data_IF_104482137815
#
_entry.id   IF_104482137815
#
_cell.length_a   1.000
_cell.length_b   1.000
_cell.length_c   1.000
_cell.angle_alpha   90.00
_cell.angle_beta   90.00
_cell.angle_gamma   90.00
#
_symmetry.space_group_name_H-M   'P 1'
#
loop_
_entity.id
_entity.type
_entity.pdbx_description
1 polymer ?
#
# COMPACT_ATOMS: atom_id res chain seq x y z
N UNK A 1 -2.40 -48.68 -13.45
CA UNK A 1 -0.71 -48.60 -12.55
C UNK A 1 -0.90 -47.57 -12.06
N UNK A 2 -0.87 -47.96 -10.95
CA UNK A 2 -0.95 -46.35 -9.86
C UNK A 2 0.17 -46.44 -9.29
N UNK A 3 0.75 -45.05 -9.76
CA UNK A 3 2.46 -44.38 -9.17
C UNK A 3 2.08 -44.12 -7.60
N UNK A 4 2.30 -45.07 -6.58
CA UNK A 4 2.29 -44.84 -5.20
C UNK A 4 3.74 -43.48 -5.07
N UNK A 5 2.79 -42.41 -4.71
CA UNK A 5 3.75 -41.34 -4.26
C UNK A 5 4.63 -41.65 -2.90
N UNK A 6 6.15 -41.53 -3.07
CA UNK A 6 7.08 -41.74 -1.92
C UNK A 6 6.77 -40.43 -0.83
N UNK A 7 6.20 -40.52 -0.07
CA UNK A 7 6.64 -39.47 1.16
C UNK A 7 7.89 -39.40 1.74
N UNK A 8 8.71 -38.48 1.29
CA UNK A 8 9.85 -37.92 1.66
C UNK A 8 9.44 -37.33 2.76
N UNK A 9 9.95 -37.85 4.06
CA UNK A 9 10.06 -37.97 5.21
C UNK A 9 10.96 -36.82 5.33
N UNK A 10 11.00 -35.52 5.16
CA UNK A 10 12.59 -34.53 5.35
C UNK A 10 12.86 -34.68 7.14
N UNK A 11 13.86 -35.13 7.18
CA UNK A 11 14.47 -35.22 8.62
C UNK A 11 14.79 -33.37 8.93
N UNK A 12 14.04 -33.70 9.59
CA UNK A 12 13.94 -31.80 10.33
C UNK A 12 15.43 -31.71 11.36
N UNK A 13 16.28 -31.77 11.07
CA UNK A 13 17.54 -31.27 12.13
C UNK A 13 16.70 -30.56 13.39
N UNK A 14 16.25 -30.87 14.67
CA UNK A 14 16.28 -30.34 16.21
C UNK A 14 17.12 -29.33 15.96
N UNK A 15 17.18 -27.70 15.81
CA UNK A 15 17.85 -26.96 16.15
C UNK A 15 17.88 -26.80 17.18
N UNK A 16 19.74 -26.62 18.38
CA UNK A 16 19.55 -27.07 19.61
C UNK A 16 19.34 -25.32 20.15
N UNK A 17 18.26 -25.03 20.39
CA UNK A 17 18.27 -23.68 20.77
C UNK A 17 18.34 -23.25 22.56
N UNK A 18 19.30 -24.17 23.38
CA UNK A 18 19.91 -24.29 24.31
C UNK A 18 20.59 -22.69 25.26
N UNK A 19 20.88 -22.05 23.96
CA UNK A 19 21.57 -20.89 24.24
C UNK A 19 20.60 -19.70 24.20
N UNK A 20 18.96 -19.66 24.10
CA UNK A 20 18.60 -18.69 23.74
C UNK A 20 17.48 -18.16 24.96
N UNK A 21 18.18 -17.49 25.85
CA UNK A 21 17.41 -17.40 26.81
C UNK A 21 16.59 -15.95 27.11
N UNK A 22 15.15 -16.98 27.04
CA UNK A 22 13.55 -15.90 27.52
C UNK A 22 13.02 -16.33 26.48
N UNK A 23 13.30 -17.52 25.52
CA UNK A 23 11.91 -18.07 24.93
C UNK A 23 11.31 -19.26 25.61
N UNK A 24 10.54 -18.42 26.53
CA UNK A 24 9.29 -19.39 27.11
C UNK A 24 7.98 -19.41 26.23
N UNK A 25 8.57 -19.99 24.72
CA UNK A 25 7.13 -20.25 23.85
C UNK A 25 6.82 -21.52 23.39
N UNK A 26 5.57 -21.27 23.07
CA UNK A 26 5.35 -23.36 22.84
C UNK A 26 5.56 -23.08 20.90
N UNK A 27 6.59 -23.81 20.21
CA UNK A 27 6.74 -23.86 18.99
C UNK A 27 5.76 -24.81 18.67
N UNK A 28 5.23 -24.27 17.31
CA UNK A 28 3.91 -24.82 16.93
C UNK A 28 4.31 -25.09 15.55
N UNK A 29 4.55 -26.50 14.44
CA UNK A 29 4.88 -26.52 13.66
C UNK A 29 3.68 -26.19 13.08
N UNK A 30 4.05 -24.81 11.79
CA UNK A 30 2.97 -24.87 10.72
C UNK A 30 3.37 -25.04 9.30
N UNK A 31 2.22 -25.06 8.07
CA UNK A 31 3.08 -25.63 6.94
C UNK A 31 3.26 -24.12 6.41
N UNK A 32 4.49 -23.96 5.80
CA UNK A 32 4.60 -22.48 5.16
C UNK A 32 3.65 -21.75 4.30
N UNK A 33 2.87 -22.76 3.51
CA UNK A 33 1.60 -22.36 2.74
C UNK A 33 0.51 -22.09 3.70
N UNK A 34 0.10 -22.53 4.69
CA UNK A 34 -0.44 -21.86 5.81
C UNK A 34 -0.49 -20.47 6.13
N UNK A 35 0.69 -20.32 6.36
CA UNK A 35 1.19 -19.44 6.92
C UNK A 35 1.08 -18.11 6.11
N UNK A 36 2.02 -18.34 4.83
CA UNK A 36 1.46 -17.71 4.04
C UNK A 36 0.29 -17.34 3.72
N UNK A 37 -0.73 -17.72 3.64
CA UNK A 37 -2.39 -17.63 3.73
C UNK A 37 -2.86 -16.58 4.31
N UNK A 38 -2.42 -16.64 6.06
CA UNK A 38 -3.16 -16.29 7.31
C UNK A 38 -2.34 -15.06 6.93
N UNK A 39 -0.81 -14.87 7.38
CA UNK A 39 -0.59 -13.29 7.23
C UNK A 39 -0.32 -12.75 5.72
N UNK A 40 0.10 -13.43 4.94
CA UNK A 40 -0.02 -12.49 4.04
C UNK A 40 -1.01 -11.96 2.99
N UNK A 41 -2.18 -12.80 2.72
CA UNK A 41 -3.67 -12.83 2.50
C UNK A 41 -4.60 -11.12 3.17
N UNK A 42 -3.71 -11.11 4.48
CA UNK A 42 -4.87 -9.68 4.89
C UNK A 42 -3.72 -8.60 4.19
N UNK A 43 -2.53 -8.61 4.32
CA UNK A 43 -1.64 -7.49 3.42
C UNK A 43 -1.89 -7.32 1.72
N UNK A 44 -2.12 -8.53 1.09
CA UNK A 44 -2.27 -8.46 -0.36
C UNK A 44 -3.85 -7.36 -0.07
N UNK A 45 -4.84 -8.12 0.48
CA UNK A 45 -5.99 -7.20 0.46
C UNK A 45 -5.98 -6.11 0.75
N UNK A 46 -5.30 -5.64 1.91
CA UNK A 46 -5.40 -3.93 1.88
C UNK A 46 -4.53 -3.52 0.81
N UNK A 47 -3.43 -4.16 -0.25
CA UNK A 47 -3.03 -3.07 -0.96
C UNK A 47 -3.61 -3.32 -1.74
N UNK A 48 -4.60 -4.21 -2.31
CA UNK A 48 -5.44 -4.08 -3.26
C UNK A 48 -6.85 -2.88 -3.26
N UNK A 49 -7.31 -2.92 -1.95
CA UNK A 49 -8.36 -1.90 -1.60
C UNK A 49 -7.74 -0.42 -1.32
N UNK A 50 -6.64 -0.56 -1.10
CA UNK A 50 -6.53 0.94 -0.56
C UNK A 50 -5.45 1.22 -1.11
N UNK A 51 -4.83 0.90 -2.26
CA UNK A 51 -3.74 1.76 -3.24
C UNK A 51 -4.21 1.03 -4.68
N UNK A 52 -4.36 -0.21 -5.16
CA UNK A 52 -4.18 -0.49 -6.40
C UNK A 52 -5.56 -0.16 -7.35
N UNK A 53 -6.91 -0.66 -6.81
CA UNK A 53 -8.51 -0.56 -7.27
C UNK A 53 -9.05 0.77 -7.24
N UNK A 54 -9.30 1.72 -8.50
CA UNK A 54 -9.91 3.03 -8.15
C UNK A 54 -11.29 2.19 -8.13
N UNK A 55 -12.30 3.49 -7.29
CA UNK A 55 -13.24 3.36 -7.04
C UNK A 55 -14.47 3.50 -8.50
N UNK A 56 -15.93 3.47 -8.30
CA UNK A 56 -16.67 3.63 -9.15
C UNK A 56 -16.58 5.10 -10.00
N UNK A 57 -15.72 5.88 -9.31
CA UNK A 57 -15.16 7.01 -9.91
C UNK A 57 -14.36 7.22 -10.82
N UNK A 58 -13.50 6.35 -10.80
CA UNK A 58 -12.06 6.13 -11.46
C UNK A 58 -10.65 6.34 -10.45
N UNK A 59 -11.07 7.37 -9.65
CA UNK A 59 -10.27 7.90 -8.55
C UNK A 59 -9.43 6.36 -7.23
N UNK A 60 -8.23 6.65 -7.50
CA UNK A 60 -7.62 5.81 -6.06
C UNK A 60 -7.72 6.40 -4.89
N UNK A 61 -7.51 5.96 -3.85
CA UNK A 61 -7.38 6.73 -2.66
C UNK A 61 -6.24 7.75 -2.53
N UNK A 62 -5.43 7.70 -3.23
CA UNK A 62 -3.82 8.64 -3.25
C UNK A 62 -4.82 9.64 -4.01
N UNK A 63 -5.62 9.62 -5.04
CA UNK A 63 -5.87 11.12 -5.96
C UNK A 63 -7.27 11.26 -4.69
N UNK A 64 -8.17 10.66 -4.63
CA UNK A 64 -9.28 10.91 -3.17
C UNK A 64 -8.42 12.16 -2.23
N UNK A 65 -7.23 11.55 -1.53
CA UNK A 65 -6.47 12.90 -0.72
C UNK A 65 -5.96 14.16 -1.32
N UNK A 66 -5.50 14.02 -2.36
CA UNK A 66 -5.29 15.11 -3.33
C UNK A 66 -6.16 15.95 -3.07
N UNK A 67 -7.17 15.46 -3.71
CA UNK A 67 -8.09 16.36 -4.57
C UNK A 67 -9.11 17.14 -2.88
N UNK A 68 -9.45 16.10 -2.48
CA UNK A 68 -9.81 16.54 -0.85
C UNK A 68 -8.97 17.76 -0.26
N UNK A 69 -7.51 17.69 0.13
CA UNK A 69 -6.72 18.76 0.61
C UNK A 69 -7.05 19.93 -0.87
N UNK A 70 -6.84 19.84 -2.23
CA UNK A 70 -6.93 21.05 -2.82
C UNK A 70 -8.78 21.47 -2.08
N UNK A 71 -9.59 20.78 -2.34
CA UNK A 71 -10.67 21.43 -1.47
C UNK A 71 -10.84 22.27 -0.07
N UNK A 72 -10.36 21.62 0.76
CA UNK A 72 -9.88 22.33 1.88
C UNK A 72 -9.02 23.50 2.14
N UNK A 73 -8.35 23.60 1.02
CA UNK A 73 -7.21 24.25 1.22
C UNK A 73 -8.39 25.98 0.06
N UNK A 74 -9.58 25.20 -0.26
CA UNK A 74 -10.57 26.60 -1.22
C UNK A 74 -10.01 27.03 -2.43
N UNK A 75 -9.14 25.90 -3.01
CA UNK A 75 -8.33 26.47 -4.41
C UNK A 75 -9.32 26.19 -5.59
N UNK A 76 -10.20 25.48 -5.44
CA UNK A 76 -11.29 25.77 -6.20
C UNK A 76 -11.92 27.23 -6.56
N UNK A 77 -12.23 28.15 -6.00
CA UNK A 77 -12.63 29.55 -6.18
C UNK A 77 -11.17 30.55 -6.09
N UNK A 78 -10.05 29.79 -5.56
CA UNK A 78 -8.65 30.59 -5.68
C UNK A 78 -7.54 31.33 -6.37
N UNK A 79 -6.92 31.89 -6.33
CA UNK A 79 -5.62 32.22 -6.81
C UNK A 79 -4.65 31.03 -7.13
N UNK A 80 -4.07 30.65 -8.06
CA UNK A 80 -3.12 29.46 -8.47
C UNK A 80 -1.77 29.31 -7.10
N UNK A 81 -1.94 28.10 -6.87
CA UNK A 81 -1.36 27.63 -5.75
C UNK A 81 0.52 26.97 -6.05
N UNK A 82 1.33 27.33 -5.36
CA UNK A 82 2.81 26.43 -5.86
C UNK A 82 2.50 25.05 -5.10
N UNK A 83 3.00 23.93 -6.21
CA UNK A 83 2.57 22.27 -5.94
C UNK A 83 3.20 22.09 -4.64
N UNK A 84 4.37 22.50 -4.47
CA UNK A 84 4.91 22.06 -3.34
C UNK A 84 3.91 22.96 -2.16
N UNK A 85 3.24 23.39 -1.93
CA UNK A 85 2.35 23.21 -0.90
C UNK A 85 1.17 22.52 -0.71
N UNK A 86 1.00 22.41 -1.98
CA UNK A 86 -0.17 21.17 -1.91
C UNK A 86 0.24 20.06 -1.57
N UNK A 87 1.00 19.46 -2.24
CA UNK A 87 1.90 18.29 -1.55
C UNK A 87 2.58 18.14 -0.16
N UNK A 88 3.12 19.31 0.51
CA UNK A 88 3.16 19.52 1.78
C UNK A 88 2.10 19.41 3.06
N UNK A 89 1.33 19.89 2.43
CA UNK A 89 -0.55 19.73 3.11
C UNK A 89 -1.04 18.23 2.50
N UNK A 90 -1.16 17.66 1.38
CA UNK A 90 -1.45 16.41 2.08
C UNK A 90 -0.42 15.48 2.01
N UNK A 91 0.72 15.66 2.61
CA UNK A 91 1.52 14.53 3.02
C UNK A 91 1.02 14.23 4.59
N UNK A 92 0.38 15.32 5.30
CA UNK A 92 -0.79 15.51 6.73
C UNK A 92 -1.57 13.91 6.55
N UNK A 93 -2.34 13.60 5.19
CA UNK A 93 -3.30 12.62 5.28
C UNK A 93 -2.61 11.05 4.67
N UNK A 94 -1.26 11.60 3.63
CA UNK A 94 -0.62 10.11 2.86
C UNK A 94 0.52 10.61 3.36
N UNK A 95 1.47 9.90 4.25
CA UNK A 95 2.67 9.85 5.18
C UNK A 95 3.73 9.22 4.19
N UNK A 96 3.12 9.00 2.79
CA UNK A 96 4.14 8.25 1.97
C UNK A 96 5.23 8.75 1.34
N UNK A 97 5.63 9.51 1.78
CA UNK A 97 6.28 10.77 0.61
C UNK A 97 5.94 11.47 0.07
N UNK A 98 6.68 12.30 -0.28
CA UNK A 98 6.57 14.04 -1.45
C UNK A 98 6.51 13.04 -3.02
N UNK A 99 7.32 12.77 -3.50
CA UNK A 99 7.60 12.20 -5.13
C UNK A 99 6.27 11.89 -5.12
N UNK A 100 5.78 10.25 -4.43
CA UNK A 100 4.54 9.97 -4.84
C UNK A 100 3.19 10.80 -4.97
N UNK A 101 2.88 11.56 -4.02
CA UNK A 101 2.23 12.78 -4.07
C UNK A 101 2.18 13.81 -5.43
N UNK A 102 3.43 14.53 -5.95
CA UNK A 102 3.73 15.10 -6.99
C UNK A 102 3.41 14.57 -7.96
N UNK A 103 4.10 13.09 -8.11
CA UNK A 103 3.65 12.30 -9.86
C UNK A 103 2.46 12.07 -9.47
N UNK A 104 1.45 11.49 -8.84
CA UNK A 104 0.17 11.86 -8.97
C UNK A 104 -0.49 12.95 -9.17
N UNK A 105 -0.21 14.13 -8.80
CA UNK A 105 -0.64 15.70 -9.58
C UNK A 105 -0.24 16.20 -10.54
N UNK A 106 0.80 15.47 -11.02
CA UNK A 106 1.53 15.97 -12.24
C UNK A 106 0.64 14.86 -13.14
N UNK A 107 0.12 13.32 -13.15
CA UNK A 107 -0.53 12.51 -13.99
C UNK A 107 -1.96 13.27 -14.38
N UNK A 108 -2.63 13.67 -12.70
CA UNK A 108 -4.37 14.35 -13.28
C UNK A 108 -3.87 16.09 -13.92
N UNK A 109 -2.59 16.48 -14.20
CA UNK A 109 -2.80 17.37 -14.63
C UNK A 109 -2.22 17.72 -16.01
N UNK A 110 -2.00 16.62 -16.92
CA UNK A 110 -1.21 16.25 -18.10
C UNK A 110 -2.42 15.68 -18.88
N UNK A 111 -2.26 15.62 -20.11
CA UNK A 111 -3.14 15.24 -21.52
C UNK A 111 -4.81 15.24 -21.04
N UNK A 112 -5.23 14.27 -21.13
CA UNK A 112 -7.03 14.01 -20.64
C UNK A 112 -7.53 14.45 -19.62
N UNK A 113 -6.68 14.42 -18.26
CA UNK A 113 -6.79 14.46 -16.97
C UNK A 113 -6.37 15.55 -16.35
N UNK A 114 -6.54 16.79 -17.40
CA UNK A 114 -6.18 18.19 -17.53
C UNK A 114 -7.18 18.78 -15.90
N UNK A 115 -7.59 18.23 -15.13
CA UNK A 115 -8.51 18.36 -13.56
C UNK A 115 -8.08 19.52 -12.81
N UNK A 116 -6.32 19.07 -12.88
CA UNK A 116 -5.85 20.21 -11.54
C UNK A 116 -5.20 21.47 -12.77
N UNK A 117 -4.96 21.51 -14.06
CA UNK A 117 -4.31 22.75 -14.71
C UNK A 117 -4.65 24.13 -14.34
N UNK A 118 -6.05 24.31 -13.80
CA UNK A 118 -6.55 25.77 -13.98
C UNK A 118 -6.14 25.77 -12.18
N UNK A 119 -5.98 24.98 -11.22
CA UNK A 119 -5.27 25.32 -9.77
C UNK A 119 -3.99 25.53 -9.46
N UNK A 120 -3.15 24.71 -10.11
CA UNK A 120 -1.76 24.76 -9.85
C UNK A 120 -1.08 25.55 -10.92
N UNK A 121 0.35 26.02 -10.00
CA UNK A 121 0.96 26.77 -10.72
C UNK A 121 2.49 25.95 -10.46
#
# INVERSE_FOLDING_TARGET
MARKKKDTQVDVKKIDTSHVVGLEGSTTEQAISETLEINYMPYAMSVIVSRAIPEIDGFKPSHRKLLYTMYKMGLLKGKLTKSANIVGQTMQLNPHGDAAIYETMVRLARGNETLLHPFVA
#
